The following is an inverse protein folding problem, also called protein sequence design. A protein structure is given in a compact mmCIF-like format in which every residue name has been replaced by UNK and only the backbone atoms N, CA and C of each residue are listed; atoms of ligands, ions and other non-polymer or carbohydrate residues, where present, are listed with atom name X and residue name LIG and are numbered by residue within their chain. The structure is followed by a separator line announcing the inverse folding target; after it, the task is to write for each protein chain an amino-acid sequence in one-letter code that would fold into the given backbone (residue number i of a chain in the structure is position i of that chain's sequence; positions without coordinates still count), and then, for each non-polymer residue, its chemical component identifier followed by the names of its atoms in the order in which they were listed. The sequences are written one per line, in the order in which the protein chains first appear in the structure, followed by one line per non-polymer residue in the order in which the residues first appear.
data_IF_006518012987
#
_entry.id   IF_006518012987
#
_cell.length_a   1.000
_cell.length_b   1.000
_cell.length_c   1.000
_cell.angle_alpha   90.00
_cell.angle_beta   90.00
_cell.angle_gamma   90.00
#
_symmetry.space_group_name_H-M   'P 1'
#
loop_
_entity.id
_entity.type
_entity.pdbx_description
1 polymer ?
#
# COMPACT_ATOMS: atom_id res chain seq x y z
N UNK A 1 -67.80 -22.13 -0.12
CA UNK A 1 -66.71 -22.24 -0.81
C UNK A 1 -65.42 -21.67 -0.42
N UNK A 2 -64.68 -21.52 0.54
CA UNK A 2 -63.13 -19.83 0.43
C UNK A 2 -61.93 -21.13 -0.07
N UNK A 3 -61.30 -20.50 -0.78
CA UNK A 3 -60.24 -21.07 -1.15
C UNK A 3 -59.00 -21.25 -0.19
N UNK A 4 -58.26 -22.30 -0.09
CA UNK A 4 -57.32 -22.13 1.09
C UNK A 4 -55.88 -21.67 0.38
N UNK A 5 -55.28 -20.86 0.99
CA UNK A 5 -53.95 -20.24 0.64
C UNK A 5 -53.01 -21.04 0.89
N UNK A 6 -51.82 -21.48 -0.24
CA UNK A 6 -50.97 -22.37 -0.52
C UNK A 6 -49.77 -21.95 0.68
N UNK A 7 -49.66 -23.28 1.55
CA UNK A 7 -48.50 -23.12 2.66
C UNK A 7 -46.95 -22.66 2.32
N UNK A 8 -46.84 -21.19 2.88
CA UNK A 8 -45.14 -20.68 2.45
C UNK A 8 -44.48 -21.51 3.39
N UNK A 9 -43.33 -22.24 2.71
CA UNK A 9 -42.20 -23.17 3.66
C UNK A 9 -41.65 -22.23 4.41
N UNK A 10 -41.74 -21.84 5.83
CA UNK A 10 -41.07 -21.76 6.79
C UNK A 10 -39.35 -21.63 6.60
N UNK A 11 -38.81 -20.50 6.71
CA UNK A 11 -37.46 -20.15 6.52
C UNK A 11 -36.70 -21.13 7.72
N UNK A 12 -36.00 -21.59 7.18
CA UNK A 12 -34.82 -22.27 8.02
C UNK A 12 -34.21 -21.45 8.23
N UNK A 13 -33.83 -21.40 10.18
CA UNK A 13 -32.57 -20.86 10.47
C UNK A 13 -31.20 -21.34 10.11
N UNK A 14 -30.91 -20.13 9.86
CA UNK A 14 -28.63 -20.36 9.17
C UNK A 14 -28.40 -21.54 9.88
N UNK A 15 -27.21 -22.07 10.00
CA UNK A 15 -26.81 -23.43 10.09
C UNK A 15 -25.42 -22.90 11.32
N UNK A 16 -25.90 -23.24 12.81
CA UNK A 16 -25.61 -23.17 13.89
C UNK A 16 -23.80 -23.91 13.18
N UNK A 17 -22.90 -23.32 12.56
CA UNK A 17 -21.57 -23.92 12.92
C UNK A 17 -20.95 -23.76 14.38
N UNK A 18 -21.18 -24.82 15.31
CA UNK A 18 -20.51 -25.21 16.29
C UNK A 18 -19.49 -24.99 16.38
N UNK A 19 -18.40 -24.39 16.93
CA UNK A 19 -16.72 -24.58 17.76
C UNK A 19 -15.51 -24.18 17.07
N UNK A 20 -16.36 -22.36 16.74
CA UNK A 20 -14.89 -21.41 16.61
C UNK A 20 -15.67 -20.11 16.57
N UNK A 21 -15.96 -20.06 18.31
CA UNK A 21 -15.95 -18.86 18.92
C UNK A 21 -15.25 -17.35 17.95
N UNK A 22 -15.66 -16.71 17.62
CA UNK A 22 -15.54 -15.27 17.81
C UNK A 22 -16.06 -14.77 18.98
N UNK A 23 -15.56 -14.82 20.12
CA UNK A 23 -15.95 -13.78 21.36
C UNK A 23 -15.99 -12.73 20.53
N UNK A 24 -17.31 -12.05 21.09
CA UNK A 24 -17.77 -10.88 20.64
C UNK A 24 -17.93 -10.54 22.75
N UNK A 25 -16.12 -10.52 23.10
CA UNK A 25 -16.28 -9.79 24.40
C UNK A 25 -17.09 -8.58 24.18
N UNK A 26 -18.09 -7.85 24.79
CA UNK A 26 -18.91 -6.63 24.59
C UNK A 26 -18.31 -5.88 25.70
N UNK A 27 -16.92 -6.00 25.62
CA UNK A 27 -16.34 -4.92 27.20
C UNK A 27 -14.51 -4.48 26.15
N UNK A 28 -15.18 -4.01 24.79
CA UNK A 28 -13.79 -3.33 24.68
C UNK A 28 -13.93 -1.88 24.69
N UNK A 29 -13.43 -1.27 25.39
CA UNK A 29 -14.08 0.38 25.87
C UNK A 29 -13.58 1.49 24.86
N UNK A 30 -14.40 2.38 24.63
CA UNK A 30 -14.32 3.86 24.16
C UNK A 30 -12.48 3.78 24.37
N UNK A 31 -11.65 3.85 23.66
CA UNK A 31 -10.65 4.60 22.72
C UNK A 31 -10.44 4.17 21.50
N UNK A 32 -10.20 5.70 20.21
CA UNK A 32 -9.42 5.70 19.27
C UNK A 32 -10.22 4.47 17.89
N UNK A 33 -11.45 5.32 17.85
CA UNK A 33 -11.66 5.49 16.29
C UNK A 33 -10.60 5.79 15.30
N UNK A 34 -10.81 5.33 14.75
CA UNK A 34 -9.50 5.39 13.11
C UNK A 34 -9.40 6.85 13.09
N UNK A 35 -8.10 7.02 13.22
CA UNK A 35 -7.57 8.77 12.91
C UNK A 35 -7.69 8.52 11.46
N UNK A 36 -8.24 9.02 10.63
CA UNK A 36 -8.20 9.56 9.08
C UNK A 36 -7.18 10.17 8.49
N UNK A 37 -5.91 9.06 8.02
CA UNK A 37 -4.39 9.41 7.78
C UNK A 37 -4.50 10.29 6.72
N UNK A 38 -3.90 11.87 6.80
CA UNK A 38 -4.02 12.89 5.78
C UNK A 38 -2.02 12.65 5.79
N UNK A 39 -1.93 12.69 4.60
CA UNK A 39 -0.16 13.23 4.49
C UNK A 39 -0.05 14.70 3.94
N UNK A 40 0.75 14.93 4.85
CA UNK A 40 0.82 16.30 5.06
C UNK A 40 2.71 16.58 4.48
N UNK A 41 3.62 17.96 4.89
CA UNK A 41 4.76 18.45 4.55
C UNK A 41 5.19 17.45 5.45
N UNK A 42 4.69 17.93 6.90
CA UNK A 42 5.16 17.48 8.09
C UNK A 42 5.17 16.02 8.42
N UNK A 43 4.32 15.23 7.53
CA UNK A 43 4.53 13.44 7.58
C UNK A 43 5.49 13.34 6.30
N UNK A 44 5.72 13.99 4.93
CA UNK A 44 6.67 13.87 4.47
C UNK A 44 8.25 13.81 5.24
N UNK A 45 8.27 14.69 5.81
CA UNK A 45 9.65 14.70 6.29
C UNK A 45 9.43 14.05 7.65
N UNK A 46 8.53 13.61 8.35
CA UNK A 46 8.87 12.40 9.44
C UNK A 46 9.07 11.35 8.79
N UNK A 47 8.03 11.01 7.31
CA UNK A 47 8.34 9.45 6.49
C UNK A 47 9.51 9.40 6.07
N UNK A 48 10.32 10.43 5.53
CA UNK A 48 11.31 10.50 4.42
C UNK A 48 12.69 10.91 5.47
N UNK A 49 13.07 10.92 6.64
CA UNK A 49 13.75 11.45 7.34
C UNK A 49 14.41 12.78 6.50
N UNK A 50 14.32 13.19 5.58
CA UNK A 50 14.71 14.65 4.49
C UNK A 50 14.55 16.10 5.49
N UNK A 51 15.61 16.76 4.99
CA UNK A 51 15.35 18.17 5.13
C UNK A 51 15.14 19.29 3.95
N UNK A 52 13.87 20.37 4.16
CA UNK A 52 13.25 20.89 3.78
C UNK A 52 14.20 22.35 3.70
N UNK A 53 14.05 22.73 2.55
CA UNK A 53 14.58 23.87 1.92
C UNK A 53 13.11 24.47 0.92
N UNK A 54 12.95 25.91 1.24
CA UNK A 54 12.14 26.63 1.01
C UNK A 54 10.50 26.21 1.84
N UNK A 55 9.51 27.36 1.11
CA UNK A 55 7.85 27.33 2.33
C UNK A 55 7.61 26.92 1.13
N UNK A 56 6.38 25.67 1.41
CA UNK A 56 5.52 25.18 0.71
C UNK A 56 4.05 26.06 0.96
N UNK A 57 3.89 26.44 0.06
CA UNK A 57 2.66 27.24 0.68
C UNK A 57 0.94 26.15 0.83
N UNK A 58 1.32 25.09 0.36
CA UNK A 58 0.15 24.58 0.72
C UNK A 58 0.99 23.15 1.90
N UNK A 59 0.39 22.47 3.08
CA UNK A 59 0.90 21.85 4.22
C UNK A 59 0.26 20.47 3.52
N UNK A 60 -0.79 20.20 2.96
CA UNK A 60 -1.66 18.93 2.36
C UNK A 60 -0.85 18.23 1.31
N UNK A 61 -0.43 17.03 1.16
CA UNK A 61 0.26 16.88 -0.14
C UNK A 61 -0.86 15.83 -1.05
N UNK A 62 -1.24 16.36 -1.69
CA UNK A 62 -2.62 16.05 -2.68
C UNK A 62 -2.11 14.53 -3.26
N UNK A 63 -1.00 14.44 -3.05
CA UNK A 63 -0.43 12.74 -3.99
C UNK A 63 0.98 13.13 -3.98
N UNK A 64 1.86 11.54 -4.64
CA UNK A 64 3.19 11.48 -5.00
C UNK A 64 3.48 11.01 -6.15
N UNK A 65 4.06 11.70 -7.04
CA UNK A 65 4.26 11.45 -8.62
C UNK A 65 5.79 10.73 -8.11
N UNK A 66 6.33 9.52 -8.80
CA UNK A 66 7.89 9.81 -9.62
C UNK A 66 7.76 9.88 -10.86
N UNK A 67 6.69 10.72 -11.73
CA UNK A 67 6.44 10.49 -13.02
C UNK A 67 6.47 12.45 -13.35
N UNK A 68 7.09 13.06 -13.99
CA UNK A 68 7.25 14.45 -13.98
C UNK A 68 6.06 14.58 -15.36
N UNK A 69 5.99 13.76 -16.35
CA UNK A 69 4.61 13.92 -16.99
C UNK A 69 3.24 13.57 -16.58
N UNK A 70 3.13 12.89 -15.50
CA UNK A 70 1.54 12.80 -15.13
C UNK A 70 1.98 13.38 -13.88
N UNK A 71 2.81 14.49 -12.91
CA UNK A 71 2.43 15.26 -11.84
C UNK A 71 1.44 16.21 -11.85
N UNK A 72 0.40 16.01 -10.97
CA UNK A 72 -0.70 17.41 -10.88
C UNK A 72 -0.27 18.16 -9.89
N UNK A 73 -0.91 19.55 -9.92
CA UNK A 73 -1.16 20.59 -9.01
C UNK A 73 -0.97 19.90 -7.68
N UNK A 74 0.16 20.40 -6.66
CA UNK A 74 -0.32 19.76 -5.17
C UNK A 74 0.16 18.35 -4.73
N UNK A 75 0.80 17.62 -5.92
CA UNK A 75 1.82 16.83 -5.47
C UNK A 75 3.13 17.06 -5.25
N UNK A 76 3.72 16.02 -4.67
CA UNK A 76 5.19 15.69 -4.42
C UNK A 76 5.80 14.76 -5.39
N UNK A 77 6.49 15.35 -6.05
CA UNK A 77 7.73 14.39 -7.13
C UNK A 77 8.66 14.13 -6.31
N UNK A 78 8.93 12.65 -6.61
CA UNK A 78 10.20 12.56 -6.04
C UNK A 78 11.39 12.43 -7.45
N UNK A 79 12.15 12.65 -7.26
CA UNK A 79 13.39 12.25 -8.19
C UNK A 79 14.00 11.16 -8.70
N UNK A 80 13.13 10.13 -9.04
CA UNK A 80 14.01 8.66 -9.14
C UNK A 80 15.16 8.61 -10.02
N UNK A 81 16.68 8.14 -9.62
CA UNK A 81 17.34 8.34 -10.76
C UNK A 81 17.68 6.93 -11.08
N UNK A 82 17.08 6.61 -12.19
CA UNK A 82 17.32 4.94 -12.39
C UNK A 82 18.31 5.04 -13.92
N UNK A 83 18.82 3.56 -14.64
CA UNK A 83 19.96 3.61 -15.20
C UNK A 83 19.51 4.59 -16.61
N UNK A 84 18.59 4.56 -17.03
CA UNK A 84 18.64 5.21 -18.49
C UNK A 84 17.81 6.59 -18.43
N UNK A 85 17.45 7.14 -16.96
CA UNK A 85 17.10 8.74 -16.42
C UNK A 85 16.98 8.91 -15.25
N UNK A 86 16.91 10.18 -15.19
CA UNK A 86 17.66 10.60 -13.29
C UNK A 86 16.43 11.54 -13.22
N UNK A 87 15.41 11.43 -12.99
CA UNK A 87 14.29 12.39 -12.86
C UNK A 87 14.77 13.73 -12.17
N UNK A 88 15.55 13.93 -11.80
CA UNK A 88 16.42 15.43 -10.95
C UNK A 88 16.48 16.34 -12.50
N UNK A 89 16.21 15.77 -13.55
CA UNK A 89 16.38 16.49 -14.82
C UNK A 89 15.34 17.30 -14.98
N UNK A 90 14.36 16.76 -14.47
CA UNK A 90 13.12 17.00 -14.66
C UNK A 90 12.16 18.05 -13.43
N UNK A 91 13.10 18.52 -12.59
CA UNK A 91 12.48 19.44 -11.65
C UNK A 91 11.52 20.77 -12.05
N UNK A 92 12.42 21.54 -13.10
CA UNK A 92 11.51 21.92 -13.63
C UNK A 92 10.21 21.89 -14.81
N UNK A 93 10.39 20.95 -15.15
CA UNK A 93 8.67 20.60 -15.54
C UNK A 93 7.86 20.37 -14.17
N UNK A 94 8.10 19.46 -13.45
CA UNK A 94 7.47 19.39 -12.06
C UNK A 94 7.04 20.18 -11.40
N UNK A 95 7.29 21.64 -11.08
CA UNK A 95 7.47 22.95 -11.06
C UNK A 95 6.19 23.62 -11.46
N UNK A 96 6.61 23.33 -13.02
CA UNK A 96 5.88 24.09 -13.92
C UNK A 96 4.48 23.44 -14.20
N UNK A 97 4.05 22.36 -13.66
CA UNK A 97 3.08 21.58 -13.36
C UNK A 97 2.37 21.79 -12.04
N UNK A 98 2.97 22.75 -11.60
CA UNK A 98 2.42 22.82 -9.61
C UNK A 98 3.19 22.22 -8.99
N UNK A 99 4.26 21.35 -9.06
CA UNK A 99 3.93 20.44 -7.62
C UNK A 99 4.44 21.39 -6.98
N UNK A 100 3.71 20.43 -5.35
CA UNK A 100 3.89 21.44 -4.24
C UNK A 100 5.46 21.28 -3.80
N UNK A 101 5.97 19.98 -3.95
CA UNK A 101 7.14 19.94 -3.64
C UNK A 101 8.33 18.87 -4.45
N UNK A 102 9.53 18.77 -4.88
CA UNK A 102 10.03 17.60 -4.67
C UNK A 102 10.85 17.29 -3.88
N UNK A 103 11.46 15.71 -4.04
CA UNK A 103 12.35 14.63 -3.35
C UNK A 103 13.42 14.97 -3.94
N UNK A 104 14.76 15.01 -3.38
CA UNK A 104 16.02 14.76 -4.22
C UNK A 104 17.37 14.17 -3.68
N UNK A 105 17.90 13.65 -3.99
CA UNK A 105 19.14 13.01 -3.56
C UNK A 105 20.45 14.00 -3.73
N UNK A 106 20.33 14.65 -4.75
CA UNK A 106 21.37 15.50 -5.23
C UNK A 106 21.41 16.98 -5.62
N UNK A 107 21.93 18.10 -4.87
CA UNK A 107 21.36 19.51 -5.23
C UNK A 107 21.10 19.28 -6.75
N UNK A 108 20.10 20.35 -7.09
CA UNK A 108 19.61 20.79 -8.63
C UNK A 108 20.52 21.54 -9.09
N UNK A 109 21.17 21.37 -10.37
CA UNK A 109 21.85 22.45 -11.03
C UNK A 109 21.46 23.92 -11.14
N UNK A 110 20.43 23.90 -10.90
CA UNK A 110 19.94 25.44 -10.65
C UNK A 110 18.64 25.44 -9.35
N UNK A 111 18.77 26.55 -8.63
CA UNK A 111 18.17 26.89 -7.77
C UNK A 111 16.21 26.98 -8.21
N UNK A 112 15.71 25.72 -7.94
CA UNK A 112 14.50 25.03 -8.22
C UNK A 112 13.08 26.06 -7.83
N UNK A 113 12.19 26.41 -8.70
CA UNK A 113 11.23 27.40 -8.36
C UNK A 113 10.03 26.63 -7.68
N UNK A 114 10.16 25.37 -7.03
CA UNK A 114 9.49 24.61 -5.96
C UNK A 114 10.77 24.21 -4.65
N UNK A 115 9.55 24.33 -3.59
CA UNK A 115 10.61 23.05 -2.21
C UNK A 115 10.85 22.21 -2.49
N UNK A 116 12.23 22.17 -1.78
CA UNK A 116 12.87 20.79 -1.74
C UNK A 116 12.94 20.10 -0.50
N UNK A 117 12.80 18.73 -0.69
CA UNK A 117 13.07 17.79 0.44
C UNK A 117 14.33 16.54 0.43
N UNK A 118 15.71 17.22 0.67
CA UNK A 118 17.30 16.74 0.52
C UNK A 118 16.90 15.28 1.37
N UNK A 119 17.18 14.02 0.86
CA UNK A 119 17.13 12.83 0.93
C UNK A 119 18.57 12.42 0.80
N UNK A 120 19.02 11.24 1.31
CA UNK A 120 20.10 10.48 1.04
C UNK A 120 19.71 9.47 -0.38
N UNK A 121 18.85 9.12 -0.22
CA UNK A 121 18.83 7.69 -1.35
C UNK A 121 16.86 8.40 -1.27
N UNK A 122 16.72 8.43 -2.79
CA UNK A 122 14.79 9.14 -3.15
C UNK A 122 14.05 7.78 -3.49
N UNK A 123 14.66 6.65 -3.74
CA UNK A 123 14.23 5.24 -3.80
C UNK A 123 13.45 4.91 -2.26
N UNK A 124 15.01 4.95 -1.36
CA UNK A 124 14.42 4.28 0.06
C UNK A 124 13.54 5.24 0.50
N UNK A 125 13.85 6.60 0.45
CA UNK A 125 12.49 7.38 1.18
C UNK A 125 11.35 7.19 0.81
N UNK A 126 11.17 7.02 -0.77
CA UNK A 126 9.79 6.82 -1.28
C UNK A 126 8.78 5.36 -0.48
N UNK A 127 10.20 4.43 -0.46
CA UNK A 127 9.84 3.30 0.29
C UNK A 127 9.55 3.25 2.27
N UNK A 128 10.21 4.19 2.30
CA UNK A 128 10.32 5.15 4.13
C UNK A 128 9.16 5.35 4.37
N UNK A 129 8.50 6.25 3.52
CA UNK A 129 6.97 7.42 3.38
C UNK A 129 5.95 6.40 3.24
N UNK A 130 5.78 5.04 2.43
CA UNK A 130 4.97 4.60 2.18
C UNK A 130 5.07 3.87 3.79
N UNK A 131 5.74 2.92 4.52
CA UNK A 131 5.93 2.24 5.30
C UNK A 131 5.23 3.62 6.73
N UNK A 132 5.89 4.64 6.83
CA UNK A 132 5.42 5.46 7.85
C UNK A 132 3.69 5.68 7.31
N UNK A 133 3.05 6.41 6.24
CA UNK A 133 1.42 6.29 5.62
C UNK A 133 1.19 5.22 5.98
N UNK A 134 1.80 3.91 5.87
CA UNK A 134 0.85 2.60 5.83
C UNK A 134 0.96 2.09 7.76
N UNK A 135 1.76 2.59 8.28
CA UNK A 135 1.99 2.10 10.28
C UNK A 135 0.64 3.48 10.59
N UNK A 136 0.71 4.83 10.14
CA UNK A 136 -0.19 5.61 10.43
C UNK A 136 -1.53 5.16 10.31
N UNK A 137 -1.97 4.81 9.17
CA UNK A 137 -3.47 4.30 8.88
C UNK A 137 -4.02 3.09 9.10
N UNK A 138 -3.08 2.16 10.00
CA UNK A 138 -3.82 1.37 10.99
C UNK A 138 -4.57 0.09 10.37
N UNK A 139 -5.02 0.25 9.61
CA UNK A 139 -6.05 -0.75 8.69
C UNK A 139 -5.37 -2.16 7.87
N UNK A 140 -6.30 -3.13 8.06
CA UNK A 140 -6.22 -4.47 7.27
C UNK A 140 -5.75 -4.57 6.24
N UNK A 141 -4.58 -5.35 6.00
CA UNK A 141 -4.34 -5.40 4.28
C UNK A 141 -3.71 -7.11 3.79
N UNK A 142 -4.34 -7.54 2.76
CA UNK A 142 -3.62 -8.16 2.30
C UNK A 142 -2.74 -8.30 1.21
N UNK A 143 -2.06 -8.95 1.45
CA UNK A 143 -0.62 -9.36 0.37
C UNK A 143 -1.15 -10.01 -0.68
N UNK A 144 -0.94 -9.99 -1.98
CA UNK A 144 -1.45 -10.82 -2.61
C UNK A 144 -0.04 -11.00 -3.66
N UNK A 145 0.33 -12.39 -3.59
CA UNK A 145 1.77 -12.92 -4.61
C UNK A 145 1.77 -14.29 -5.12
N UNK A 146 2.65 -14.76 -5.84
CA UNK A 146 2.87 -15.68 -6.70
C UNK A 146 2.95 -15.64 -8.01
N UNK A 147 3.17 -17.04 -9.05
CA UNK A 147 3.61 -16.18 -10.44
C UNK A 147 2.37 -16.34 -11.29
N UNK A 148 0.90 -16.89 -10.85
CA UNK A 148 -0.13 -16.79 -11.74
C UNK A 148 -1.49 -16.66 -11.04
N UNK A 149 -2.39 -15.60 -11.35
CA UNK A 149 -3.27 -15.39 -11.26
C UNK A 149 -3.82 -14.02 -9.71
N UNK A 150 -2.86 -13.86 -9.74
CA UNK A 150 -2.46 -12.74 -8.85
C UNK A 150 -3.50 -11.49 -8.75
N UNK A 151 -3.30 -11.39 -9.99
CA UNK A 151 -4.41 -10.14 -10.50
C UNK A 151 -5.84 -10.57 -10.35
N UNK A 152 -5.83 -11.92 -10.49
CA UNK A 152 -7.62 -11.97 -10.83
C UNK A 152 -7.90 -12.53 -9.22
N UNK A 153 -7.11 -12.97 -8.38
CA UNK A 153 -7.20 -12.80 -6.54
C UNK A 153 -7.43 -11.65 -6.00
N UNK A 154 -6.66 -10.82 -6.66
CA UNK A 154 -6.97 -9.15 -6.18
C UNK A 154 -7.91 -8.54 -6.13
N UNK A 155 -8.05 -8.85 -7.81
CA UNK A 155 -9.60 -8.23 -8.12
C UNK A 155 -10.96 -8.92 -7.10
N UNK A 156 -11.23 -10.64 -7.06
CA UNK A 156 -11.87 -10.87 -6.02
C UNK A 156 -12.06 -10.43 -4.77
N UNK A 157 -10.48 -10.32 -4.00
CA UNK A 157 -10.60 -10.11 -2.37
C UNK A 157 -10.96 -9.12 -2.41
N UNK A 158 -10.67 -7.89 -3.05
CA UNK A 158 -10.25 -6.61 -3.37
C UNK A 158 -12.58 -6.43 -3.62
N UNK A 159 -13.06 -6.83 -4.34
CA UNK A 159 -14.42 -7.01 -4.50
C UNK A 159 -15.16 -7.55 -3.46
N UNK A 160 -14.74 -8.53 -2.55
CA UNK A 160 -15.32 -9.21 -1.40
C UNK A 160 -15.60 -8.47 -0.21
N UNK A 161 -14.34 -7.72 0.26
CA UNK A 161 -13.59 -6.37 1.26
C UNK A 161 -14.91 -5.10 0.79
N UNK A 162 -14.69 -4.98 -0.27
CA UNK A 162 -15.72 -4.01 -0.86
C UNK A 162 -16.73 -3.41 -0.40
N UNK A 163 -17.45 -5.11 -0.06
CA UNK A 163 -18.95 -5.29 0.81
C UNK A 163 -18.91 -4.63 2.25
N UNK A 164 -17.78 -4.64 2.71
CA UNK A 164 -17.92 -3.84 4.18
C UNK A 164 -17.05 -2.20 4.14
N UNK A 165 -16.96 -1.73 2.73
CA UNK A 165 -16.79 -0.22 3.09
C UNK A 165 -15.74 -0.01 1.74
N UNK A 166 -14.93 1.10 1.64
CA UNK A 166 -13.61 1.49 0.53
C UNK A 166 -12.61 0.73 0.50
N UNK A 167 -11.85 0.08 -0.40
CA UNK A 167 -10.78 -0.46 -0.34
C UNK A 167 -10.09 -0.16 -1.33
N UNK A 168 -8.70 0.29 -0.60
CA UNK A 168 -7.52 0.59 -1.73
C UNK A 168 -7.37 -0.74 -2.41
N UNK A 169 -6.56 -0.80 -3.80
CA UNK A 169 -6.20 -1.75 -4.10
C UNK A 169 -4.92 -1.57 -5.18
N UNK A 170 -3.78 -2.21 -5.82
CA UNK A 170 -2.98 -2.37 -6.90
C UNK A 170 -3.32 -2.42 -7.71
N UNK A 171 -3.01 -1.12 -8.86
CA UNK A 171 -3.42 -0.84 -10.05
C UNK A 171 -2.94 -1.41 -11.24
N UNK A 172 -3.19 -1.87 -12.31
CA UNK A 172 -2.26 -1.71 -13.50
C UNK A 172 -1.44 -2.79 -13.14
N UNK A 173 -0.05 -2.34 -13.45
CA UNK A 173 1.21 -3.24 -13.27
C UNK A 173 2.15 -2.53 -12.21
N UNK A 174 1.60 -1.92 -10.91
CA UNK A 174 2.20 -1.17 -10.26
C UNK A 174 2.71 -2.43 -8.75
N UNK A 175 3.57 -3.20 -9.10
CA UNK A 175 3.44 -4.58 -8.36
C UNK A 175 5.25 -4.88 -8.18
N UNK A 176 5.69 -3.53 -8.53
CA UNK A 176 7.65 -3.78 -8.68
C UNK A 176 7.74 -2.78 -7.29
N UNK A 177 8.81 -2.41 -6.69
CA UNK A 177 9.46 -1.59 -5.71
C UNK A 177 9.41 -0.27 -5.65
N UNK A 178 8.90 0.32 -7.05
CA UNK A 178 8.17 1.92 -6.74
C UNK A 178 6.62 1.62 -6.98
N UNK A 179 5.78 0.58 -7.24
CA UNK A 179 4.40 0.96 -7.73
C UNK A 179 3.46 0.40 -6.92
N UNK A 180 4.30 -0.75 -5.40
CA UNK A 180 3.91 -0.88 -4.41
C UNK A 180 3.74 0.24 -3.22
N UNK A 181 5.13 1.38 -3.13
CA UNK A 181 5.26 2.46 -2.11
C UNK A 181 3.97 3.50 -2.55
N UNK A 182 4.09 3.37 -4.42
CA UNK A 182 2.86 4.39 -4.69
C UNK A 182 1.86 4.14 -4.17
N UNK A 183 1.07 2.91 -4.19
CA UNK A 183 -0.28 2.37 -4.06
C UNK A 183 -0.74 3.13 -2.82
N UNK A 184 0.44 2.37 -1.34
CA UNK A 184 0.33 2.82 -0.26
C UNK A 184 0.38 4.60 0.43
N UNK A 185 0.70 5.29 -0.66
CA UNK A 185 0.64 6.48 -0.56
C UNK A 185 -0.68 7.06 -1.11
N UNK A 186 -1.45 6.47 -1.59
CA UNK A 186 -3.04 6.62 -2.39
C UNK A 186 -4.03 6.73 -1.25
N UNK A 187 -3.34 6.12 0.12
CA UNK A 187 -4.23 5.46 1.03
C UNK A 187 -4.71 6.46 1.34
N UNK A 188 -6.30 6.86 2.15
CA UNK A 188 -7.18 7.87 2.18
C UNK A 188 -7.85 7.49 3.22
N UNK A 189 -8.75 8.24 4.21
CA UNK A 189 -9.57 8.15 5.58
C UNK A 189 -10.71 7.25 5.27
N UNK A 190 -11.59 6.99 3.98
CA UNK A 190 -12.11 6.60 3.83
C UNK A 190 -12.17 4.58 3.77
N UNK A 191 -10.92 4.55 3.70
CA UNK A 191 -10.50 3.21 3.15
C UNK A 191 -10.56 2.33 4.55
N UNK A 192 -11.19 1.09 4.30
CA UNK A 192 -11.24 0.37 5.48
C UNK A 192 -10.41 -1.08 5.17
N UNK A 193 -10.01 -1.31 3.99
CA UNK A 193 -8.82 -2.36 3.80
C UNK A 193 -7.58 -2.07 2.57
N UNK A 194 -7.06 -2.14 2.42
CA UNK A 194 -6.38 -2.22 1.45
C UNK A 194 -5.60 -4.04 0.68
N UNK A 195 -5.72 -4.40 -0.22
CA UNK A 195 -5.11 -5.48 -1.46
C UNK A 195 -4.06 -5.15 -2.23
N UNK A 196 -2.83 -5.88 -1.61
CA UNK A 196 -1.60 -5.29 -2.57
C UNK A 196 -1.17 -6.62 -3.31
N UNK A 197 -1.16 -6.24 -4.15
CA UNK A 197 -0.40 -6.89 -5.83
C UNK A 197 0.85 -6.94 -5.38
N UNK A 198 1.73 -8.41 -5.25
CA UNK A 198 3.61 -8.24 -4.71
C UNK A 198 3.69 -8.96 -6.29
N UNK A 199 4.59 -8.30 -6.97
CA UNK A 199 5.44 -8.80 -7.94
C UNK A 199 6.92 -9.58 -7.19
N UNK A 200 6.90 -11.30 -7.55
CA UNK A 200 7.89 -12.18 -6.96
C UNK A 200 9.27 -11.65 -7.67
N UNK A 201 9.53 -10.19 -7.80
CA UNK A 201 11.30 -9.75 -8.35
C UNK A 201 12.40 -9.79 -7.76
N UNK A 202 12.12 -9.74 -6.21
CA UNK A 202 13.89 -9.52 -5.56
C UNK A 202 13.21 -10.77 -4.01
N UNK A 203 13.78 -11.06 -3.53
CA UNK A 203 13.83 -12.12 -2.41
C UNK A 203 13.88 -10.99 -1.21
N UNK A 204 13.03 -10.85 -0.43
CA UNK A 204 13.03 -10.33 0.87
C UNK A 204 12.44 -8.80 0.86
N UNK A 205 11.72 -9.05 -0.51
CA UNK A 205 10.16 -7.48 -0.58
C UNK A 205 9.22 -7.85 0.36
N UNK A 206 8.84 -8.61 -0.06
CA UNK A 206 7.37 -9.43 1.20
C UNK A 206 7.68 -9.39 2.60
N UNK A 207 8.92 -9.54 2.74
CA UNK A 207 10.00 -9.17 4.22
C UNK A 207 9.64 -7.93 4.53
N UNK A 208 10.10 -6.93 3.92
CA UNK A 208 10.31 -5.17 4.51
C UNK A 208 8.78 -4.64 4.31
N UNK A 209 8.00 -5.76 4.03
CA UNK A 209 6.41 -4.85 3.74
C UNK A 209 5.13 -5.66 4.80
N UNK A 210 6.11 -6.67 5.34
CA UNK A 210 4.98 -7.33 6.04
C UNK A 210 5.15 -6.82 7.56
N UNK A 211 3.84 -5.81 7.98
CA UNK A 211 3.34 -5.06 9.40
C UNK A 211 3.80 -6.27 10.78
N UNK A 212 3.87 -5.14 11.55
CA UNK A 212 4.47 -5.61 13.21
C UNK A 212 3.54 -5.65 13.94
N UNK A 213 1.88 -6.28 13.37
CA UNK A 213 0.74 -6.22 13.65
C UNK A 213 0.22 -7.39 13.08
N UNK A 214 -0.95 -7.79 14.03
CA UNK A 214 -1.42 -9.31 13.79
C UNK A 214 -2.86 -9.18 12.54
N UNK A 215 -3.08 -8.13 12.39
CA UNK A 215 -4.76 -7.75 11.08
C UNK A 215 -3.85 -7.66 10.27
N UNK A 216 -3.03 -8.56 9.37
CA UNK A 216 -2.10 -8.47 7.90
C UNK A 216 -1.95 -9.93 7.56
N UNK A 217 -2.77 -10.12 6.36
CA UNK A 217 -2.66 -11.65 5.81
C UNK A 217 -1.86 -11.95 4.67
N UNK A 218 -1.34 -12.90 4.43
CA UNK A 218 -0.39 -13.07 2.77
C UNK A 218 -1.48 -14.53 1.94
N UNK A 219 -1.22 -14.02 1.13
CA UNK A 219 -2.28 -15.11 -0.21
C UNK A 219 -1.63 -15.15 -0.89
N UNK A 220 -0.70 -16.63 -0.76
CA UNK A 220 -0.02 -16.63 -2.04
C UNK A 220 -0.80 -17.55 -2.89
N UNK A 221 -0.91 -17.37 -4.38
CA UNK A 221 -1.20 -18.18 -5.40
C UNK A 221 -0.21 -19.19 -6.02
N UNK A 222 -1.16 -20.60 -6.82
CA UNK A 222 -0.03 -21.19 -6.94
C UNK A 222 1.15 -21.00 -7.66
N UNK A 223 2.54 -21.68 -7.82
CA UNK A 223 3.74 -21.67 -8.81
C UNK A 223 3.58 -22.62 -10.00
N UNK A 224 3.49 -22.83 -11.25
CA UNK A 224 3.36 -23.71 -12.13
C UNK A 224 5.05 -24.36 -12.43
N UNK A 225 5.63 -23.99 -11.83
CA UNK A 225 7.22 -24.61 -12.02
C UNK A 225 8.21 -24.60 -10.87
N UNK A 226 8.54 -25.92 -10.61
CA UNK A 226 9.63 -25.76 -9.39
C UNK A 226 11.05 -25.04 -9.93
N UNK A 227 11.08 -23.85 -9.39
CA UNK A 227 12.61 -23.30 -9.98
C UNK A 227 13.38 -24.07 -8.78
N UNK A 228 14.09 -24.93 -9.01
CA UNK A 228 14.81 -25.43 -8.31
C UNK A 228 16.06 -24.49 -7.10
N UNK A 229 15.33 -23.43 -6.23
CA UNK A 229 16.44 -23.02 -5.29
C UNK A 229 15.66 -23.19 -3.96
N UNK A 230 15.72 -23.73 -2.95
CA UNK A 230 15.27 -24.28 -1.94
C UNK A 230 15.39 -23.47 -0.81
N UNK A 231 14.77 -22.76 -0.68
CA UNK A 231 14.77 -21.71 0.67
C UNK A 231 15.05 -22.32 1.91
N UNK A 232 15.71 -22.40 2.90
CA UNK A 232 15.68 -22.17 4.14
C UNK A 232 16.76 -22.52 4.60
N UNK A 233 17.28 -21.70 5.82
CA UNK A 233 18.44 -22.33 6.49
C UNK A 233 17.82 -23.12 7.91
N UNK A 234 17.08 -24.09 7.57
CA UNK A 234 17.06 -24.98 8.84
C UNK A 234 17.72 -26.38 9.16
N UNK A 235 18.19 -26.33 10.21
CA UNK A 235 19.20 -27.55 10.07
C UNK A 235 18.66 -28.85 9.24
N UNK A 236 19.65 -29.23 8.70
CA UNK A 236 19.49 -30.66 8.73
C UNK A 236 19.89 -31.82 9.59
N UNK A 237 18.55 -31.86 9.96
CA UNK A 237 18.77 -33.46 10.88
C UNK A 237 17.47 -34.33 10.97
N UNK A 238 17.24 -35.59 10.60
CA UNK A 238 16.77 -36.45 10.57
C UNK A 238 15.60 -36.68 10.28
N UNK A 239 15.99 -37.44 8.23
CA UNK A 239 14.70 -38.27 7.62
C UNK A 239 14.95 -39.46 6.97
N UNK A 240 15.48 -40.78 7.77
CA UNK A 240 15.47 -41.68 7.54
C UNK A 240 13.79 -41.68 7.80
N UNK A 241 13.39 -42.72 6.11
CA UNK A 241 13.45 -43.63 5.52
C UNK A 241 13.01 -44.09 4.18
#
# INVERSE_FOLDING_TARGET
MRRAEPDVPQRFPPPTWGGIGWGVDDQVGDQDVAVAFTLTIDELLRGTGGALRGAPGLREVAGVSIDSRTIEPGQVFFAIAGPRFDGHDFLAEAAAKGALAAVVHREPKAPPALPIVRVADTTRALGDLARHVRRAAGLPVVGITGSVGKTTTKEMTAALLATRGPVLKTEGNLNNAYGLPLTLLRLRPEHTAAVLELGMSAPGELLRWRPSTSSSSLLSTPSPRPRRRCWTGCPREGWRS
#
